data_IF_837548529031
#
_entry.id   IF_837548529031
#
_cell.length_a   1.000
_cell.length_b   1.000
_cell.length_c   1.000
_cell.angle_alpha   90.00
_cell.angle_beta   90.00
_cell.angle_gamma   90.00
#
_symmetry.space_group_name_H-M   'P 1'
#
loop_
_entity.id
_entity.type
_entity.pdbx_description
1 polymer ?
#
# COMPACT_ATOMS: atom_id res chain seq x y z
N UNK A 1 29.84 41.90 7.77
CA UNK A 1 28.35 41.25 7.88
C UNK A 1 28.72 40.17 7.23
N UNK A 2 29.29 38.63 7.40
CA UNK A 2 29.01 38.16 6.71
C UNK A 2 27.65 36.72 7.03
N UNK A 3 27.18 37.13 6.07
CA UNK A 3 25.90 36.14 5.62
C UNK A 3 26.06 34.54 5.32
N UNK A 4 26.46 33.92 6.53
CA UNK A 4 26.64 32.42 6.27
C UNK A 4 25.54 31.66 6.11
N UNK A 5 24.91 31.45 4.67
CA UNK A 5 24.10 30.82 4.04
C UNK A 5 24.25 29.20 4.23
N UNK A 6 23.38 28.48 5.43
CA UNK A 6 22.84 27.25 5.56
C UNK A 6 23.01 26.89 3.81
N UNK A 7 23.52 25.58 3.84
CA UNK A 7 23.19 24.45 2.58
C UNK A 7 21.72 24.19 2.75
N UNK A 8 20.71 24.12 2.10
CA UNK A 8 19.84 23.45 2.31
C UNK A 8 20.12 21.92 3.17
N UNK A 9 18.90 21.57 3.80
CA UNK A 9 19.40 20.43 4.57
C UNK A 9 18.69 19.34 3.59
N UNK A 10 19.88 18.84 3.47
CA UNK A 10 19.34 17.25 2.51
C UNK A 10 17.86 16.37 3.41
N UNK A 11 17.75 15.11 2.66
CA UNK A 11 16.88 14.37 3.68
C UNK A 11 17.81 13.84 4.52
N UNK A 12 17.27 13.64 5.64
CA UNK A 12 17.71 12.79 6.74
C UNK A 12 17.88 11.41 6.78
N UNK A 13 19.26 10.82 7.05
CA UNK A 13 19.66 9.17 7.03
C UNK A 13 18.69 8.56 7.54
N UNK A 14 18.34 7.79 7.20
CA UNK A 14 17.31 6.59 7.50
C UNK A 14 18.27 5.56 8.46
N UNK A 15 18.75 5.81 9.57
CA UNK A 15 19.30 4.89 10.61
C UNK A 15 18.51 3.89 11.36
N UNK A 16 17.39 4.30 11.98
CA UNK A 16 16.74 3.65 13.13
C UNK A 16 15.55 2.58 12.13
N UNK A 17 15.52 1.76 12.43
CA UNK A 17 13.49 1.38 12.48
C UNK A 17 12.87 2.14 12.28
N UNK A 18 12.59 3.16 13.46
CA UNK A 18 11.99 3.98 13.38
C UNK A 18 11.74 5.20 12.40
N UNK A 19 12.80 5.53 11.66
CA UNK A 19 13.14 6.22 10.44
C UNK A 19 12.60 5.56 9.23
N UNK A 20 12.92 3.96 9.09
CA UNK A 20 12.63 3.10 8.59
C UNK A 20 10.80 2.66 8.15
N UNK A 21 10.40 2.49 8.87
CA UNK A 21 9.17 1.66 9.48
C UNK A 21 7.96 2.68 9.99
N UNK A 22 8.67 3.58 10.71
CA UNK A 22 7.45 4.03 11.64
C UNK A 22 8.13 3.84 12.86
N UNK A 23 7.27 4.78 13.74
CA UNK A 23 7.04 4.23 15.37
C UNK A 23 6.22 3.01 15.74
N UNK A 24 6.78 1.64 16.08
CA UNK A 24 6.02 0.76 16.38
C UNK A 24 5.30 0.58 17.67
N UNK A 25 4.39 0.52 18.03
CA UNK A 25 3.60 0.28 19.40
C UNK A 25 4.00 -1.43 19.26
N UNK A 26 4.35 -1.79 20.44
CA UNK A 26 4.62 -3.16 20.73
C UNK A 26 3.07 -3.68 21.41
N UNK A 27 2.88 -4.90 21.18
CA UNK A 27 1.68 -5.14 21.73
C UNK A 27 1.78 -6.16 23.20
N UNK A 28 1.16 -5.48 23.86
CA UNK A 28 1.06 -6.55 25.40
C UNK A 28 0.17 -7.08 26.08
N UNK A 29 0.77 -8.67 25.83
CA UNK A 29 -0.08 -9.73 26.48
C UNK A 29 -0.36 -9.56 27.50
N UNK A 30 0.05 -9.14 28.73
CA UNK A 30 -0.29 -9.12 30.21
C UNK A 30 -1.44 -7.92 30.38
N UNK A 31 -1.66 -6.63 28.95
CA UNK A 31 -2.62 -6.00 29.01
C UNK A 31 -4.37 -6.69 28.69
N UNK A 32 -4.89 -7.11 29.71
CA UNK A 32 -6.32 -7.87 29.46
C UNK A 32 -6.80 -7.31 28.21
N UNK A 33 -6.73 -6.30 27.57
CA UNK A 33 -7.01 -5.77 26.25
C UNK A 33 -9.49 -5.21 26.85
N UNK A 34 -9.29 -5.11 25.65
CA UNK A 34 -11.14 -4.55 26.20
C UNK A 34 -11.84 -5.82 26.48
N UNK A 35 -12.21 -5.73 27.80
CA UNK A 35 -12.90 -6.83 28.87
C UNK A 35 -13.93 -6.98 28.26
N UNK A 36 -14.65 -6.90 26.98
CA UNK A 36 -16.39 -7.23 26.44
C UNK A 36 -16.54 -8.55 26.54
N UNK A 37 -17.50 -8.83 26.62
CA UNK A 37 -18.07 -10.48 26.69
C UNK A 37 -18.79 -10.43 25.30
N UNK A 38 -18.28 -11.55 23.86
CA UNK A 38 -19.48 -11.27 22.96
C UNK A 38 -20.58 -11.79 23.19
N UNK A 39 -21.40 -10.36 22.66
CA UNK A 39 -22.41 -10.16 22.86
C UNK A 39 -22.97 -9.13 23.81
N UNK A 40 -22.07 -8.11 24.47
CA UNK A 40 -22.17 -7.16 25.09
C UNK A 40 -22.16 -5.91 24.26
N UNK A 41 -22.92 -4.77 24.31
CA UNK A 41 -23.47 -3.77 23.24
C UNK A 41 -21.86 -2.90 24.23
N UNK A 42 -21.44 -2.73 22.52
CA UNK A 42 -20.06 -2.12 22.62
C UNK A 42 -20.16 -0.67 23.64
N UNK A 43 -18.94 -0.07 24.47
CA UNK A 43 -19.30 0.94 24.97
C UNK A 43 -18.98 2.50 24.12
N UNK A 44 -19.60 3.42 24.83
CA UNK A 44 -19.98 4.41 23.45
C UNK A 44 -19.02 5.42 23.53
N UNK A 45 -17.61 5.36 24.34
CA UNK A 45 -16.55 5.51 23.03
C UNK A 45 -16.25 4.64 22.18
N UNK A 46 -16.38 3.27 21.53
CA UNK A 46 -16.15 2.97 20.74
C UNK A 46 -17.50 3.12 19.84
N UNK A 47 -18.66 3.57 19.79
CA UNK A 47 -19.39 3.95 18.98
C UNK A 47 -18.97 5.33 18.41
N UNK A 48 -18.71 6.14 19.24
CA UNK A 48 -18.47 7.29 19.07
C UNK A 48 -17.27 7.64 17.90
N UNK A 49 -16.44 6.58 17.50
CA UNK A 49 -15.53 6.52 16.91
C UNK A 49 -15.75 5.73 15.23
N UNK A 50 -16.87 5.45 15.52
CA UNK A 50 -17.77 4.65 14.32
C UNK A 50 -17.47 5.55 13.56
N UNK A 51 -17.39 5.37 12.00
CA UNK A 51 -18.05 5.96 10.94
C UNK A 51 -19.50 6.08 10.54
N UNK A 52 -20.04 7.39 9.97
CA UNK A 52 -21.46 7.45 9.86
C UNK A 52 -21.74 6.13 8.28
N UNK A 53 -20.79 6.01 7.91
CA UNK A 53 -21.42 4.72 6.79
C UNK A 53 -21.46 3.39 7.91
N UNK A 54 -20.02 3.13 8.97
CA UNK A 54 -20.57 1.74 9.49
C UNK A 54 -21.92 1.60 10.53
N UNK A 55 -21.77 3.39 11.00
CA UNK A 55 -23.28 2.62 11.89
C UNK A 55 -24.11 2.69 10.82
N UNK A 56 -24.73 2.91 9.48
CA UNK A 56 -25.68 2.87 8.36
C UNK A 56 -25.79 1.19 8.07
N UNK A 57 -24.61 0.84 8.16
CA UNK A 57 -24.07 -0.41 7.06
C UNK A 57 -24.39 -1.71 8.23
N UNK A 58 -24.10 -1.51 9.70
CA UNK A 58 -24.47 -2.54 10.91
C UNK A 58 -25.40 -3.08 10.82
N UNK A 59 -24.45 -5.00 10.52
CA UNK A 59 -25.89 -6.11 10.24
C UNK A 59 -26.68 -5.82 9.20
N UNK A 60 -26.26 -5.24 7.69
CA UNK A 60 -25.97 -5.16 6.39
C UNK A 60 -25.42 -6.28 5.81
N UNK A 61 -25.74 -7.06 4.90
CA UNK A 61 -25.11 -7.59 4.28
C UNK A 61 -24.74 -7.21 2.57
N UNK A 62 -23.75 -7.56 2.03
CA UNK A 62 -23.17 -7.09 0.83
C UNK A 62 -24.49 -6.74 -0.14
N UNK A 63 -25.42 -7.62 -0.26
CA UNK A 63 -26.81 -7.55 -0.80
C UNK A 63 -27.58 -6.02 -0.64
N UNK A 64 -27.76 -5.79 0.85
CA UNK A 64 -28.70 -5.03 1.26
C UNK A 64 -28.08 -3.11 1.65
N UNK A 65 -26.04 -3.31 1.33
CA UNK A 65 -25.99 -2.02 1.30
C UNK A 65 -25.74 -1.53 -0.45
N UNK A 66 -26.80 -0.63 -0.98
CA UNK A 66 -26.80 -0.11 -2.23
C UNK A 66 -25.86 0.87 -2.12
N UNK A 67 -24.35 1.12 -1.47
CA UNK A 67 -23.69 2.10 -1.58
C UNK A 67 -22.88 2.23 -2.86
N UNK A 68 -22.41 3.43 -3.36
CA UNK A 68 -21.32 3.81 -3.69
C UNK A 68 -19.71 2.83 -3.43
N UNK A 69 -19.71 2.14 -3.41
CA UNK A 69 -18.62 1.26 -2.84
C UNK A 69 -17.07 1.54 -3.81
N UNK A 70 -16.06 1.66 -3.39
CA UNK A 70 -15.02 1.39 -4.38
C UNK A 70 -14.81 -0.18 -4.72
N UNK A 71 -15.37 -0.78 -3.95
CA UNK A 71 -15.32 -2.59 -4.47
C UNK A 71 -16.84 -2.42 -5.35
N UNK A 72 -16.86 -3.31 -6.49
CA UNK A 72 -17.93 -3.07 -7.44
C UNK A 72 -19.00 -4.23 -6.59
N UNK A 73 -18.97 -4.73 -5.64
CA UNK A 73 -19.59 -6.02 -4.74
C UNK A 73 -20.82 -5.13 -3.78
N UNK A 74 -20.45 -3.87 -3.38
CA UNK A 74 -21.05 -3.66 -2.13
C UNK A 74 -20.73 -4.20 -0.92
N UNK A 75 -19.90 -4.58 -0.47
CA UNK A 75 -19.15 -5.39 0.49
C UNK A 75 -19.17 -4.61 2.10
N UNK A 76 -19.81 -5.27 2.96
CA UNK A 76 -19.83 -4.62 3.97
C UNK A 76 -18.75 -4.82 4.91
N UNK A 77 -18.20 -4.18 6.24
CA UNK A 77 -17.03 -4.68 6.61
C UNK A 77 -17.63 -5.30 7.93
N UNK A 78 -19.00 -6.14 7.79
CA UNK A 78 -19.17 -7.32 8.22
C UNK A 78 -18.97 -8.35 7.47
N UNK A 79 -19.16 -8.51 6.14
CA UNK A 79 -19.13 -9.25 4.89
C UNK A 79 -17.52 -10.05 5.04
N UNK A 80 -16.26 -8.76 5.38
CA UNK A 80 -14.90 -9.18 5.25
C UNK A 80 -14.63 -10.29 6.40
N UNK A 81 -13.53 -11.15 5.39
CA UNK A 81 -12.71 -12.10 6.41
C UNK A 81 -11.76 -11.72 6.72
N UNK A 82 -10.91 -12.17 7.37
CA UNK A 82 -9.44 -12.28 7.91
C UNK A 82 -8.29 -12.48 6.60
N UNK A 83 -8.58 -13.28 5.39
CA UNK A 83 -7.81 -13.11 4.63
C UNK A 83 -8.21 -12.13 3.47
N UNK A 84 -9.27 -10.99 3.73
CA UNK A 84 -9.80 -9.54 2.91
C UNK A 84 -9.70 -8.15 4.05
N UNK A 85 -8.83 -8.84 5.46
CA UNK A 85 -9.14 -8.05 6.33
C UNK A 85 -7.76 -6.81 6.04
N UNK A 86 -7.42 -6.62 5.18
CA UNK A 86 -5.81 -5.71 4.90
C UNK A 86 -6.62 -4.10 5.55
N UNK A 87 -6.05 -3.38 6.32
CA UNK A 87 -5.97 -2.15 5.95
C UNK A 87 -5.72 -1.34 5.40
N UNK A 88 -6.51 -1.13 4.44
CA UNK A 88 -5.87 -0.18 3.80
C UNK A 88 -6.10 1.09 3.25
N UNK A 89 -6.82 1.98 4.70
CA UNK A 89 -6.25 3.33 5.26
C UNK A 89 -5.12 4.12 5.77
N UNK A 90 -3.91 2.69 5.20
CA UNK A 90 -2.77 3.51 5.66
C UNK A 90 -2.52 3.23 6.88
N UNK A 91 -3.15 2.97 7.99
CA UNK A 91 -2.58 2.67 9.66
C UNK A 91 -1.66 1.64 9.49
N UNK A 92 -0.41 2.13 10.31
CA UNK A 92 0.51 1.33 10.36
C UNK A 92 0.13 0.46 12.26
N UNK A 93 -0.87 1.13 13.24
CA UNK A 93 -1.48 0.21 14.27
C UNK A 93 -3.16 0.34 14.15
N UNK A 94 -3.76 -0.68 14.34
CA UNK A 94 -4.91 -1.13 14.53
C UNK A 94 -5.89 0.53 15.64
N UNK A 95 -4.94 1.28 16.37
CA UNK A 95 -5.20 2.46 16.89
C UNK A 95 -5.53 3.63 16.26
N UNK A 96 -4.18 3.95 15.47
CA UNK A 96 -4.18 4.68 14.07
C UNK A 96 -5.14 4.77 13.01
N UNK A 97 -5.50 5.88 13.20
CA UNK A 97 -6.45 6.61 12.42
C UNK A 97 -5.81 6.72 10.84
N UNK A 98 -6.19 5.79 9.77
CA UNK A 98 -5.52 5.97 8.10
C UNK A 98 -5.50 6.96 8.07
N UNK A 99 -4.91 7.71 6.85
CA UNK A 99 -4.79 8.90 6.08
C UNK A 99 -6.39 8.47 5.33
N UNK A 100 -6.09 7.77 5.17
CA UNK A 100 -6.83 6.98 3.78
C UNK A 100 -6.69 7.83 2.42
N UNK A 101 -5.23 8.13 2.23
CA UNK A 101 -4.65 8.70 0.96
C UNK A 101 -3.48 7.55 0.83
N UNK A 102 -3.46 7.66 -0.33
CA UNK A 102 -2.16 6.84 -1.47
C UNK A 102 -1.06 7.27 -0.72
N UNK A 103 0.36 6.20 -0.50
CA UNK A 103 1.28 6.70 -0.41
C UNK A 103 1.49 8.01 -1.04
N UNK A 104 1.64 7.57 -2.50
CA UNK A 104 2.49 8.49 -3.91
C UNK A 104 1.07 9.11 -4.30
N UNK A 105 0.98 10.16 -3.51
CA UNK A 105 0.00 11.64 -4.00
C UNK A 105 0.57 12.31 -4.84
N UNK A 106 1.94 12.70 -4.84
CA UNK A 106 2.94 13.28 -6.10
C UNK A 106 2.97 13.08 -7.35
N UNK A 107 2.01 13.19 -7.83
CA UNK A 107 1.85 13.20 -9.61
C UNK A 107 2.64 14.50 -9.97
N UNK A 108 3.77 13.89 -10.83
CA UNK A 108 4.67 14.37 -11.94
C UNK A 108 4.39 14.43 -13.39
N UNK A 109 4.02 15.36 -14.15
CA UNK A 109 3.40 15.35 -15.30
C UNK A 109 4.79 15.22 -16.01
N UNK A 110 4.80 13.56 -16.49
CA UNK A 110 5.63 13.56 -17.73
C UNK A 110 6.20 13.47 -19.02
N UNK A 111 6.94 13.13 -19.48
CA UNK A 111 6.24 12.98 -21.08
C UNK A 111 6.29 11.80 -21.47
N UNK A 112 5.84 11.25 -22.90
CA UNK A 112 5.81 10.36 -23.15
C UNK A 112 7.34 9.38 -23.32
N UNK A 113 8.53 9.18 -23.28
CA UNK A 113 9.46 8.75 -22.62
C UNK A 113 9.58 8.55 -21.09
N UNK A 114 9.28 8.86 -20.39
CA UNK A 114 9.25 9.23 -19.06
C UNK A 114 7.94 8.55 -18.27
N UNK A 115 6.89 8.28 -18.72
CA UNK A 115 6.14 7.40 -18.19
C UNK A 115 6.39 6.14 -17.84
N UNK A 116 7.59 5.46 -18.34
CA UNK A 116 8.06 4.67 -17.57
C UNK A 116 7.13 2.92 -19.09
N UNK A 117 7.08 3.97 -20.14
CA UNK A 117 6.50 2.58 -21.47
C UNK A 117 7.68 2.28 -21.54
N UNK A 118 8.97 2.38 -20.82
CA UNK A 118 10.02 0.73 -21.53
C UNK A 118 10.65 1.23 -22.98
N UNK A 119 10.98 3.00 -23.02
CA UNK A 119 11.78 3.23 -23.84
C UNK A 119 12.83 2.32 -24.42
N UNK A 120 13.63 0.93 -24.91
CA UNK A 120 14.33 0.62 -24.90
C UNK A 120 14.50 -0.77 -25.28
N UNK A 121 15.49 -1.28 -25.51
CA UNK A 121 15.20 -3.10 -25.62
C UNK A 121 14.97 -4.00 -24.37
N UNK A 122 13.99 -4.91 -24.31
CA UNK A 122 13.32 -5.53 -23.14
C UNK A 122 14.65 -6.50 -23.06
N UNK A 123 14.55 -6.90 -21.86
CA UNK A 123 16.07 -7.82 -20.77
C UNK A 123 15.95 -8.76 -22.07
N UNK A 124 15.52 -9.81 -23.01
CA UNK A 124 15.35 -10.70 -23.57
C UNK A 124 16.57 -10.10 -24.71
N UNK A 125 15.56 -9.04 -25.67
CA UNK A 125 16.49 -7.93 -26.64
C UNK A 125 17.75 -7.55 -26.40
N UNK A 126 18.07 -7.13 -25.11
CA UNK A 126 19.33 -6.84 -24.63
C UNK A 126 20.28 -7.74 -24.38
N UNK A 127 19.61 -8.98 -24.27
CA UNK A 127 20.60 -10.31 -24.31
C UNK A 127 21.09 -10.17 -25.60
N UNK A 128 20.21 -10.48 -26.54
CA UNK A 128 21.25 -10.24 -27.65
C UNK A 128 22.05 -9.36 -28.29
N UNK A 129 21.53 -8.55 -28.49
CA UNK A 129 22.83 -6.89 -28.41
C UNK A 129 23.76 -6.91 -27.58
N UNK A 130 23.84 -7.35 -26.11
CA UNK A 130 24.88 -7.08 -25.38
C UNK A 130 24.75 -8.24 -24.65
N UNK A 131 25.07 -9.70 -25.03
CA UNK A 131 25.17 -10.57 -24.20
C UNK A 131 26.16 -10.54 -23.21
N UNK A 132 26.06 -11.48 -22.04
CA UNK A 132 27.14 -11.33 -20.99
C UNK A 132 28.42 -11.32 -20.92
N UNK A 133 28.56 -12.81 -22.02
CA UNK A 133 30.05 -12.99 -22.29
C UNK A 133 30.39 -12.76 -23.79
N UNK A 134 29.81 -11.40 -23.72
CA UNK A 134 30.52 -10.76 -25.08
C UNK A 134 30.36 -11.28 -26.35
N UNK A 135 29.73 -12.64 -26.56
CA UNK A 135 29.71 -13.15 -28.16
C UNK A 135 28.09 -12.88 -28.65
N UNK A 136 28.10 -13.00 -29.75
CA UNK A 136 26.73 -12.47 -30.06
C UNK A 136 26.17 -14.18 -30.03
N UNK A 137 24.88 -13.75 -29.86
CA UNK A 137 23.78 -15.64 -30.04
C UNK A 137 24.40 -16.04 -31.17
N UNK A 138 25.09 -17.17 -31.37
CA UNK A 138 25.17 -17.90 -32.62
C UNK A 138 23.41 -18.18 -33.01
N UNK A 139 22.80 -17.49 -34.10
CA UNK A 139 21.66 -17.55 -34.63
C UNK A 139 22.31 -19.05 -35.42
N UNK A 140 21.95 -20.42 -34.42
CA UNK A 140 21.95 -21.21 -35.49
C UNK A 140 20.70 -21.46 -36.47
N UNK A 141 21.36 -21.16 -37.95
CA UNK A 141 20.63 -20.68 -39.03
C UNK A 141 20.01 -23.18 -38.79
N UNK A 142 19.00 -23.19 -38.32
CA UNK A 142 18.21 -23.96 -38.63
C UNK A 142 17.79 -24.18 -40.55
N UNK A 143 18.32 -23.76 -41.28
CA UNK A 143 18.26 -23.81 -42.89
C UNK A 143 18.13 -25.30 -43.39
N UNK A 144 17.53 -25.92 -43.52
CA UNK A 144 17.83 -27.08 -44.48
C UNK A 144 18.45 -28.39 -43.84
N UNK A 145 17.52 -29.78 -43.38
CA UNK A 145 17.27 -30.93 -44.09
C UNK A 145 15.79 -31.43 -43.96
N UNK A 146 14.90 -31.26 -44.46
CA UNK A 146 13.89 -32.51 -45.32
C UNK A 146 12.84 -31.52 -45.80
#
# INVERSE_FOLDING_TARGET
MNDKKHPPSGPSEIDTMEDRMGSIEQLDFDDPGPSGRFGEPAPREVLDQLTPEREREAGMTGGESLGPDVHEDGITQDDLSPETLFDESGARSPRERGQGLPADQDLSIVDESEIGEGGGLDEAEMARVMPLDGRPDEEEDEEDER
#
